data_IF_167585336283
#
_entry.id   IF_167585336283
#
_cell.length_a   1.000
_cell.length_b   1.000
_cell.length_c   1.000
_cell.angle_alpha   90.00
_cell.angle_beta   90.00
_cell.angle_gamma   90.00
#
_symmetry.space_group_name_H-M   'P 1'
#
loop_
_entity.id
_entity.type
_entity.pdbx_description
1 polymer ?
#
# COMPACT_ATOMS: atom_id res chain seq x y z
N UNK A 1 9.83 -1.48 48.04
CA UNK A 1 9.27 -0.99 47.30
C UNK A 1 9.33 -1.09 45.77
N UNK A 2 7.96 -0.96 45.16
CA UNK A 2 7.44 -2.13 44.07
C UNK A 2 7.69 -1.69 42.94
N UNK A 3 8.44 -2.39 41.98
CA UNK A 3 8.90 -1.68 40.59
C UNK A 3 7.69 -1.32 39.77
N UNK A 4 6.33 -2.08 40.19
CA UNK A 4 4.95 -2.05 39.41
C UNK A 4 4.24 -0.77 39.68
N UNK A 5 4.64 -0.04 41.27
CA UNK A 5 4.03 1.09 41.59
C UNK A 5 4.86 1.95 40.99
N UNK A 6 5.65 1.81 40.74
CA UNK A 6 6.96 3.19 40.40
C UNK A 6 6.58 3.20 38.83
N UNK A 7 6.07 2.41 37.98
CA UNK A 7 5.50 2.10 36.70
C UNK A 7 4.39 2.59 36.54
N UNK A 8 3.37 2.52 37.36
CA UNK A 8 1.69 3.37 37.21
C UNK A 8 2.09 4.54 37.42
N UNK A 9 2.33 5.17 38.15
CA UNK A 9 2.89 6.54 38.57
C UNK A 9 3.40 6.70 37.64
N UNK A 10 4.05 6.65 36.81
CA UNK A 10 4.64 6.71 35.74
C UNK A 10 4.29 7.16 34.73
N UNK A 11 3.18 6.18 34.46
CA UNK A 11 2.23 6.44 32.94
C UNK A 11 0.92 6.75 33.49
N UNK A 12 0.56 7.33 34.59
CA UNK A 12 -0.35 7.85 34.91
C UNK A 12 -0.07 9.57 34.90
N UNK A 13 0.81 9.84 35.62
CA UNK A 13 1.84 11.18 35.38
C UNK A 13 1.88 11.62 33.84
N UNK A 14 2.26 10.54 32.89
CA UNK A 14 2.58 10.79 31.08
C UNK A 14 0.94 10.92 30.96
N UNK A 15 -0.51 10.27 31.26
CA UNK A 15 -1.91 10.48 30.82
C UNK A 15 -2.23 12.05 30.84
N UNK A 16 -1.71 12.31 32.33
CA UNK A 16 -2.43 13.48 32.57
C UNK A 16 -1.43 14.53 31.78
N UNK A 17 -0.58 14.71 31.65
CA UNK A 17 0.22 15.62 30.46
C UNK A 17 -0.07 15.59 29.31
N UNK A 18 -0.44 14.32 28.89
CA UNK A 18 -1.36 14.29 27.77
C UNK A 18 -2.49 14.97 27.52
N UNK A 19 -3.49 14.63 28.02
CA UNK A 19 -4.58 15.56 28.28
C UNK A 19 -4.76 17.10 28.41
N UNK A 20 -3.55 17.19 29.90
CA UNK A 20 -3.20 18.62 29.96
C UNK A 20 -2.79 19.35 28.47
N UNK A 21 -2.24 18.95 27.85
CA UNK A 21 -1.45 19.60 26.27
C UNK A 21 -3.07 19.45 25.49
N UNK A 22 -3.91 18.99 25.21
CA UNK A 22 -5.77 18.88 24.65
C UNK A 22 -6.28 19.96 25.40
N UNK A 23 -6.23 20.11 26.70
CA UNK A 23 -6.88 20.93 27.44
C UNK A 23 -6.54 22.52 26.76
N UNK A 24 -5.22 22.85 27.28
CA UNK A 24 -4.39 23.72 26.81
C UNK A 24 -4.75 24.06 25.41
N UNK A 25 -4.68 23.21 24.71
CA UNK A 25 -5.00 23.86 23.50
C UNK A 25 -6.42 24.10 23.04
N UNK A 26 -7.32 23.24 23.88
CA UNK A 26 -8.75 23.98 23.64
C UNK A 26 -8.83 24.97 24.16
N UNK A 27 -8.67 25.61 25.25
CA UNK A 27 -8.23 27.08 26.09
C UNK A 27 -8.29 28.04 25.09
N UNK A 28 -6.75 27.72 24.52
CA UNK A 28 -5.60 28.69 23.38
C UNK A 28 -6.85 28.84 22.69
N UNK A 29 -7.73 27.83 21.69
CA UNK A 29 -8.54 28.10 20.91
C UNK A 29 -9.65 29.00 21.29
N UNK A 30 -10.06 29.36 22.07
CA UNK A 30 -11.10 29.47 23.23
C UNK A 30 -12.74 28.53 22.90
N UNK A 31 -12.07 27.28 22.50
CA UNK A 31 -13.81 26.65 22.12
C UNK A 31 -14.32 26.29 23.37
N UNK A 32 -15.01 26.35 23.32
CA UNK A 32 -16.37 25.58 24.31
C UNK A 32 -16.20 24.14 24.30
N UNK A 33 -16.07 23.33 25.56
CA UNK A 33 -16.17 22.18 25.21
C UNK A 33 -17.89 21.55 25.30
N UNK A 34 -18.94 22.06 25.56
CA UNK A 34 -20.10 22.01 24.54
C UNK A 34 -20.41 21.84 23.75
N UNK A 35 -19.64 22.90 22.72
CA UNK A 35 -19.87 22.74 21.19
C UNK A 35 -19.19 21.52 20.36
N UNK A 36 -17.83 21.49 21.27
CA UNK A 36 -16.62 20.76 20.88
C UNK A 36 -17.43 19.52 20.52
N UNK A 37 -18.10 18.84 21.98
CA UNK A 37 -19.09 17.51 21.69
C UNK A 37 -19.99 17.71 21.27
N UNK A 38 -20.88 18.55 20.51
CA UNK A 38 -21.50 18.68 19.87
C UNK A 38 -20.91 18.12 18.08
N UNK A 39 -19.79 18.59 18.10
CA UNK A 39 -18.92 18.53 16.27
C UNK A 39 -18.50 17.04 15.89
N UNK A 40 -18.28 16.66 17.37
CA UNK A 40 -17.58 15.91 17.99
C UNK A 40 -18.91 14.25 17.96
N UNK A 41 -20.25 14.78 18.05
CA UNK A 41 -21.57 13.87 18.24
C UNK A 41 -21.37 12.73 19.59
N UNK A 42 -20.54 13.61 20.39
CA UNK A 42 -20.46 12.89 21.87
C UNK A 42 -21.66 14.03 22.55
N UNK A 43 -21.78 13.19 23.81
CA UNK A 43 -22.01 13.96 25.14
C UNK A 43 -21.29 14.44 25.80
N UNK A 44 -21.51 16.12 26.00
CA UNK A 44 -20.65 16.84 26.53
C UNK A 44 -19.93 16.20 28.12
N UNK A 45 -20.62 15.37 29.03
CA UNK A 45 -20.32 14.75 29.75
C UNK A 45 -19.31 13.73 29.84
N UNK A 46 -18.92 12.93 28.83
CA UNK A 46 -18.43 11.85 27.88
C UNK A 46 -17.24 12.60 27.59
N UNK A 47 -17.05 13.79 27.07
CA UNK A 47 -15.84 14.66 26.81
C UNK A 47 -15.32 15.00 28.06
N UNK A 48 -15.65 15.97 28.93
CA UNK A 48 -15.62 16.15 30.38
C UNK A 48 -14.99 14.91 31.23
N UNK A 49 -15.69 13.54 31.24
CA UNK A 49 -14.68 12.69 31.65
C UNK A 49 -13.48 11.99 31.21
N UNK A 50 -13.50 11.64 29.85
CA UNK A 50 -12.04 11.84 28.95
C UNK A 50 -11.25 12.63 29.03
N UNK A 51 -11.35 14.40 29.00
CA UNK A 51 -10.45 15.05 29.37
C UNK A 51 -9.88 15.09 30.92
N UNK A 52 -10.41 15.07 32.04
CA UNK A 52 -10.44 14.84 33.44
C UNK A 52 -9.71 13.79 33.48
N UNK A 53 -9.62 12.38 32.31
CA UNK A 53 -8.94 11.07 32.62
C UNK A 53 -9.49 10.40 33.37
N UNK A 54 -10.90 10.57 33.80
CA UNK A 54 -11.99 9.88 34.82
C UNK A 54 -12.25 8.57 33.61
N UNK A 55 -12.20 8.27 32.66
CA UNK A 55 -12.96 7.61 31.46
C UNK A 55 -11.40 7.93 30.52
N UNK A 56 -10.84 6.72 29.35
CA UNK A 56 -10.35 6.90 28.77
C UNK A 56 -11.15 7.18 27.56
N UNK A 57 -10.49 8.11 26.27
CA UNK A 57 -11.04 8.48 25.07
C UNK A 57 -10.97 6.79 24.00
N UNK A 58 -11.87 6.78 23.89
CA UNK A 58 -12.10 5.96 22.34
C UNK A 58 -11.38 6.02 21.35
N UNK A 59 -10.73 5.25 20.45
CA UNK A 59 -9.27 5.62 19.01
C UNK A 59 -10.54 6.48 18.83
N UNK A 60 -11.43 6.37 18.14
CA UNK A 60 -12.07 7.13 16.98
C UNK A 60 -12.80 8.21 17.17
N UNK A 61 -13.00 8.54 18.60
CA UNK A 61 -13.14 9.48 19.70
C UNK A 61 -12.19 10.62 19.80
N UNK A 62 -10.74 9.98 20.01
CA UNK A 62 -9.80 10.93 19.98
C UNK A 62 -9.19 11.80 18.60
N UNK A 63 -9.22 10.56 17.54
CA UNK A 63 -8.80 10.84 15.98
C UNK A 63 -9.49 12.33 15.46
N UNK A 64 -11.18 11.77 15.94
CA UNK A 64 -12.32 13.23 15.80
C UNK A 64 -11.72 14.19 16.02
N UNK A 65 -11.00 14.09 17.64
CA UNK A 65 -11.04 15.37 18.44
C UNK A 65 -9.82 16.26 17.98
N UNK A 66 -8.85 15.05 17.61
CA UNK A 66 -7.15 15.54 16.71
C UNK A 66 -7.26 16.38 15.74
N UNK A 67 -8.54 15.82 14.93
CA UNK A 67 -8.59 16.63 13.18
C UNK A 67 -9.15 17.86 13.12
N UNK A 68 -10.16 17.84 14.46
CA UNK A 68 -11.02 19.60 14.93
C UNK A 68 -9.50 20.52 15.36
N UNK A 69 -8.94 20.05 16.42
CA UNK A 69 -7.66 20.41 17.21
C UNK A 69 -6.66 21.12 16.45
N UNK A 70 -6.19 20.03 15.20
CA UNK A 70 -5.09 20.27 14.29
C UNK A 70 -5.09 20.57 12.85
N UNK A 71 -4.88 21.44 12.36
CA UNK A 71 -4.85 21.20 11.07
C UNK A 71 -4.17 20.52 10.40
N UNK A 72 -2.65 20.94 11.26
CA UNK A 72 -1.65 20.72 10.75
C UNK A 72 -1.23 18.93 11.37
N UNK A 73 -1.24 18.03 10.11
CA UNK A 73 -1.25 16.79 9.77
C UNK A 73 -0.17 15.78 10.69
N UNK A 74 1.24 16.59 10.60
CA UNK A 74 1.89 15.85 11.46
C UNK A 74 1.85 16.30 13.15
N UNK A 75 1.17 17.63 13.68
CA UNK A 75 0.87 17.32 14.31
C UNK A 75 -0.52 16.84 15.15
N UNK A 76 -0.83 16.80 14.20
CA UNK A 76 -1.96 15.12 14.40
C UNK A 76 -1.54 13.91 14.56
N UNK A 77 -0.52 13.88 13.72
CA UNK A 77 0.21 12.55 13.86
C UNK A 77 0.86 12.24 15.28
N UNK A 78 1.79 13.31 15.85
CA UNK A 78 2.90 13.25 17.04
C UNK A 78 1.56 13.17 18.33
N UNK A 79 0.35 13.90 18.24
CA UNK A 79 -0.51 13.72 19.54
C UNK A 79 -0.90 12.46 19.41
N UNK A 80 -1.23 11.69 18.21
CA UNK A 80 -1.85 10.52 18.07
C UNK A 80 -0.73 9.24 18.85
N UNK A 81 0.71 9.46 18.18
CA UNK A 81 2.31 8.67 18.88
C UNK A 81 1.70 8.87 20.77
N UNK A 82 1.76 10.30 20.91
CA UNK A 82 1.64 10.13 22.20
C UNK A 82 0.52 9.52 22.93
N UNK A 83 -0.72 9.65 22.21
CA UNK A 83 -1.91 8.85 22.96
C UNK A 83 -1.59 7.10 22.78
N UNK A 84 -1.05 6.71 21.80
CA UNK A 84 -0.96 5.61 21.62
C UNK A 84 0.52 5.03 22.75
N UNK A 85 1.10 5.83 23.41
CA UNK A 85 2.29 5.88 24.08
C UNK A 85 1.67 6.13 25.55
N UNK A 86 0.65 6.32 26.15
CA UNK A 86 -0.07 6.42 27.00
C UNK A 86 -1.17 5.82 27.60
N UNK A 87 -2.24 5.51 26.53
CA UNK A 87 -3.66 4.49 26.62
C UNK A 87 -2.85 3.62 26.91
N UNK A 88 -3.86 3.17 28.77
CA UNK A 88 -4.11 1.75 28.81
C UNK A 88 -4.96 0.77 28.07
N UNK A 89 -6.18 1.62 27.65
CA UNK A 89 -7.03 0.93 26.54
C UNK A 89 -6.51 -0.28 25.72
N UNK A 90 -6.11 -1.16 25.72
CA UNK A 90 -6.48 -3.06 25.42
C UNK A 90 -6.83 -2.57 23.84
N UNK A 91 -8.43 -2.05 24.20
CA UNK A 91 -9.10 -1.82 22.33
C UNK A 91 -8.19 -1.27 21.61
N UNK A 92 -8.16 0.46 21.96
CA UNK A 92 -7.74 1.10 21.61
C UNK A 92 -6.62 0.86 21.16
N UNK A 93 -5.59 0.29 21.58
CA UNK A 93 -4.28 -0.14 20.70
C UNK A 93 -4.08 -1.38 19.85
N UNK A 94 -5.35 -1.93 19.66
CA UNK A 94 -5.58 -3.38 18.58
C UNK A 94 -6.22 -2.38 17.50
N UNK A 95 -7.45 -1.61 17.94
CA UNK A 95 -7.78 -0.50 16.57
C UNK A 95 -6.41 0.34 15.83
N UNK A 96 -5.47 1.02 16.96
CA UNK A 96 -4.28 1.91 16.67
C UNK A 96 -3.32 0.51 15.24
N UNK A 97 -3.53 -0.72 15.78
CA UNK A 97 -2.28 -1.10 14.56
C UNK A 97 -3.16 -1.38 13.34
N UNK A 98 -4.28 -1.20 13.26
CA UNK A 98 -4.84 -1.69 11.84
C UNK A 98 -4.78 -0.31 11.43
N UNK A 99 -5.35 0.69 12.04
CA UNK A 99 -5.21 1.96 11.54
C UNK A 99 -4.11 2.99 11.30
N UNK A 100 -2.88 2.89 11.94
CA UNK A 100 -1.58 2.65 11.57
C UNK A 100 -1.63 1.95 9.82
N UNK A 101 -1.60 0.65 9.50
CA UNK A 101 -0.72 -0.03 9.06
C UNK A 101 -1.91 0.31 7.79
N UNK A 102 -3.67 0.55 8.21
CA UNK A 102 -4.27 1.24 6.90
C UNK A 102 -3.52 2.44 6.22
N UNK A 103 -3.43 3.63 6.81
CA UNK A 103 -2.73 4.81 7.01
C UNK A 103 -1.83 4.96 6.42
N UNK A 104 -0.53 3.50 6.85
CA UNK A 104 0.75 3.67 5.76
C UNK A 104 2.24 4.15 6.90
N UNK A 105 1.40 4.12 8.07
CA UNK A 105 2.03 5.13 9.45
C UNK A 105 3.36 3.54 9.65
N UNK A 106 4.65 3.50 9.18
CA UNK A 106 5.18 2.05 9.71
C UNK A 106 5.94 2.44 11.25
N UNK A 107 5.93 3.83 11.93
CA UNK A 107 6.48 4.08 12.71
C UNK A 107 5.58 4.08 13.95
N UNK A 108 4.11 4.48 13.83
CA UNK A 108 2.92 3.81 14.86
C UNK A 108 2.89 2.41 14.88
N UNK A 109 2.75 1.95 13.74
CA UNK A 109 2.36 0.73 13.54
C UNK A 109 3.58 -0.21 14.50
N UNK A 110 4.65 -0.02 14.57
CA UNK A 110 5.84 -0.43 15.43
C UNK A 110 6.03 0.01 16.76
N UNK A 111 5.63 1.28 17.03
CA UNK A 111 5.50 1.31 18.49
C UNK A 111 4.07 0.95 18.67
N UNK A 112 3.13 0.69 18.33
CA UNK A 112 1.87 -0.22 18.89
C UNK A 112 2.35 -1.60 19.44
N UNK A 113 2.98 -2.07 17.92
CA UNK A 113 2.93 -3.55 18.29
C UNK A 113 4.18 -3.75 19.26
N UNK A 114 5.14 -3.24 19.30
CA UNK A 114 7.01 -3.22 20.81
C UNK A 114 6.11 -3.30 21.64
N UNK A 115 5.22 -2.16 21.96
CA UNK A 115 4.38 -2.17 23.48
C UNK A 115 3.66 -3.16 23.92
N UNK A 116 2.35 -3.64 22.59
CA UNK A 116 1.58 -4.95 23.16
C UNK A 116 1.93 -6.24 22.59
N UNK A 117 3.61 -6.68 22.52
CA UNK A 117 4.33 -7.93 22.81
C UNK A 117 4.04 -7.87 24.08
N UNK A 118 4.66 -7.09 25.27
CA UNK A 118 4.59 -6.73 26.62
C UNK A 118 3.28 -6.87 27.38
N UNK A 119 2.09 -6.59 26.59
CA UNK A 119 0.79 -6.73 27.18
C UNK A 119 0.55 -7.56 28.35
N UNK A 120 -0.39 -6.72 28.89
CA UNK A 120 -0.80 -7.92 30.28
C UNK A 120 -1.76 -9.00 29.58
N UNK A 121 -2.42 -8.44 28.78
CA UNK A 121 -3.50 -9.34 27.95
C UNK A 121 -3.24 -9.88 27.11
N UNK A 122 -3.57 -11.45 26.97
CA UNK A 122 -3.54 -12.56 25.91
C UNK A 122 -3.68 -11.88 24.67
N UNK A 123 -4.84 -11.55 23.94
CA UNK A 123 -5.38 -10.76 22.83
C UNK A 123 -4.37 -10.07 22.31
N UNK A 124 -4.21 -8.57 22.91
CA UNK A 124 -3.09 -7.99 22.69
C UNK A 124 -2.12 -8.59 22.19
N UNK A 125 -0.80 -9.77 23.28
CA UNK A 125 0.23 -10.27 22.44
C UNK A 125 0.47 -10.93 21.28
N UNK A 126 -1.39 -11.31 20.88
CA UNK A 126 -1.66 -12.01 19.74
C UNK A 126 -1.53 -11.21 18.55
N UNK A 127 -2.68 -9.58 18.67
CA UNK A 127 -2.50 -9.15 17.68
C UNK A 127 -1.04 -8.70 17.60
N UNK A 128 -0.32 -8.16 18.35
CA UNK A 128 0.80 -7.84 18.06
C UNK A 128 1.87 -8.57 17.46
N UNK A 129 1.85 -10.14 18.11
CA UNK A 129 2.53 -11.04 17.26
C UNK A 129 2.51 -11.38 15.53
N UNK A 130 0.93 -10.99 15.23
CA UNK A 130 0.56 -10.84 13.65
C UNK A 130 1.17 -9.31 13.35
N UNK A 131 0.56 -8.92 13.66
CA UNK A 131 0.92 -7.20 13.19
C UNK A 131 2.50 -6.89 12.94
N UNK A 132 3.39 -7.63 13.74
CA UNK A 132 4.68 -7.87 13.43
C UNK A 132 5.08 -8.28 12.14
N UNK A 133 4.23 -9.27 11.31
CA UNK A 133 4.42 -9.58 9.97
C UNK A 133 4.25 -8.84 9.44
N UNK A 134 2.84 -7.85 9.52
CA UNK A 134 1.93 -7.14 8.72
C UNK A 134 3.77 -6.27 8.73
N UNK A 135 3.78 -5.55 9.97
CA UNK A 135 4.95 -4.52 9.91
C UNK A 135 6.29 -4.59 8.91
N UNK A 136 6.73 -6.23 9.44
CA UNK A 136 8.29 -6.51 8.31
C UNK A 136 7.64 -6.51 7.04
N UNK A 137 6.75 -6.73 6.77
CA UNK A 137 6.57 -6.87 4.96
C UNK A 137 6.35 -5.52 4.51
N UNK A 138 5.51 -4.63 5.13
CA UNK A 138 5.25 -3.58 5.03
C UNK A 138 6.65 -2.67 4.84
N UNK A 139 7.64 -2.48 5.27
CA UNK A 139 8.41 -2.36 5.55
C UNK A 139 9.51 -2.87 4.88
N UNK A 140 9.49 -3.95 3.75
CA UNK A 140 10.45 -4.40 2.78
C UNK A 140 11.19 -5.38 3.70
N UNK A 141 11.35 -5.76 5.18
CA UNK A 141 12.21 -6.51 5.37
C UNK A 141 11.47 -8.08 4.95
N UNK A 142 10.71 -8.36 4.99
CA UNK A 142 10.38 -10.04 4.68
C UNK A 142 9.13 -9.55 3.33
N UNK A 143 9.19 -10.81 2.33
CA UNK A 143 8.90 -10.44 1.00
C UNK A 143 8.81 -12.24 1.01
N UNK A 144 7.80 -12.57 -0.15
CA UNK A 144 7.87 -13.67 -0.99
C UNK A 144 8.34 -14.92 0.11
N UNK A 145 9.19 -15.90 -0.46
CA UNK A 145 9.39 -16.97 0.14
C UNK A 145 9.97 -16.56 1.73
N UNK A 146 10.83 -15.91 1.80
CA UNK A 146 11.08 -15.35 3.02
C UNK A 146 10.02 -14.99 4.36
N UNK A 147 9.37 -14.27 3.79
CA UNK A 147 7.98 -14.01 4.40
C UNK A 147 7.07 -15.27 4.66
N UNK A 148 7.10 -16.13 3.51
CA UNK A 148 6.08 -18.02 3.75
C UNK A 148 7.19 -18.67 4.86
N UNK A 149 8.34 -18.87 4.77
CA UNK A 149 9.36 -19.16 6.10
C UNK A 149 8.53 -19.21 7.01
N UNK A 150 8.87 -17.70 7.53
CA UNK A 150 8.71 -17.06 8.76
C UNK A 150 6.89 -17.23 9.18
N UNK A 151 5.95 -16.78 8.19
CA UNK A 151 4.51 -17.25 9.03
C UNK A 151 4.23 -18.62 8.90
N UNK A 152 4.95 -20.47 8.03
CA UNK A 152 4.64 -21.00 8.74
C UNK A 152 5.70 -21.61 10.06
N UNK A 153 6.39 -20.90 10.19
CA UNK A 153 7.08 -21.18 11.79
C UNK A 153 6.51 -20.44 12.15
N UNK A 154 5.71 -19.13 12.20
CA UNK A 154 4.94 -18.50 13.44
C UNK A 154 3.75 -19.35 13.50
N UNK A 155 3.15 -20.21 12.81
CA UNK A 155 1.65 -20.89 12.60
C UNK A 155 2.23 -22.28 13.63
N UNK A 156 3.75 -22.47 13.91
CA UNK A 156 3.70 -23.72 14.72
C UNK A 156 4.09 -22.98 16.17
N UNK A 157 4.68 -22.04 15.93
CA UNK A 157 4.84 -21.77 17.79
C UNK A 157 3.66 -21.08 18.51
N UNK A 158 2.55 -20.92 17.66
CA UNK A 158 1.41 -20.35 18.95
C UNK A 158 -0.23 -20.74 17.94
N UNK A 159 -0.74 -20.49 18.99
CA UNK A 159 -2.44 -20.76 18.59
C UNK A 159 -2.70 -19.62 18.53
N UNK A 160 -3.49 -19.00 17.00
CA UNK A 160 -4.41 -17.86 17.16
C UNK A 160 -5.80 -17.86 17.31
N UNK A 161 -6.44 -17.32 18.57
CA UNK A 161 -7.59 -17.71 18.81
C UNK A 161 -8.60 -16.71 18.36
N UNK A 162 -8.11 -15.47 18.16
CA UNK A 162 -9.46 -14.03 17.60
C UNK A 162 -9.40 -14.21 16.20
N UNK A 163 -10.77 -14.10 15.81
CA UNK A 163 -11.23 -14.07 14.73
C UNK A 163 -10.34 -13.18 13.64
N UNK A 164 -10.47 -12.13 13.85
CA UNK A 164 -9.58 -11.02 13.52
C UNK A 164 -8.58 -11.35 12.99
N UNK A 165 -7.10 -11.81 13.85
CA UNK A 165 -6.02 -12.73 13.55
C UNK A 165 -6.15 -13.79 12.91
N UNK A 166 -6.70 -14.83 12.73
CA UNK A 166 -7.27 -15.70 11.89
C UNK A 166 -7.43 -15.10 10.52
N UNK A 167 -8.36 -14.43 10.01
CA UNK A 167 -8.34 -13.92 9.02
C UNK A 167 -6.65 -12.95 8.44
N UNK A 168 -6.00 -12.15 9.14
CA UNK A 168 -4.83 -11.87 8.71
C UNK A 168 -4.02 -12.74 8.13
N UNK A 169 -3.89 -13.80 9.24
CA UNK A 169 -2.81 -14.30 8.76
C UNK A 169 -3.37 -15.28 7.56
N UNK A 170 -4.54 -15.50 7.04
CA UNK A 170 -5.16 -15.65 5.73
C UNK A 170 -4.71 -14.94 4.89
N UNK A 171 -4.81 -13.02 5.25
CA UNK A 171 -4.35 -12.06 4.45
C UNK A 171 -2.79 -12.08 3.92
N UNK A 172 -1.90 -12.41 5.34
CA UNK A 172 -0.27 -12.75 4.79
C UNK A 172 -0.12 -14.18 4.38
N UNK A 173 -0.73 -15.24 4.18
CA UNK A 173 -1.23 -16.24 3.20
C UNK A 173 -1.09 -15.83 1.99
N UNK A 174 -2.27 -15.27 1.61
CA UNK A 174 -2.81 -14.24 0.60
C UNK A 174 -1.18 -13.52 -0.05
N UNK A 175 -0.43 -12.52 0.91
CA UNK A 175 0.19 -12.03 0.48
C UNK A 175 1.66 -12.66 -0.24
N UNK A 176 1.90 -14.19 0.37
CA UNK A 176 2.87 -14.53 0.48
C UNK A 176 2.46 -15.22 -1.25
N UNK A 177 1.23 -15.57 -1.75
CA UNK A 177 1.16 -15.67 -3.24
C UNK A 177 1.23 -14.75 -4.06
N UNK A 178 0.64 -13.46 -3.42
CA UNK A 178 1.40 -12.58 -3.71
C UNK A 178 2.55 -11.84 -4.70
N UNK A 179 3.84 -11.94 -3.54
CA UNK A 179 4.67 -11.75 -3.76
C UNK A 179 5.44 -12.73 -4.59
N UNK A 180 5.20 -13.89 -4.58
CA UNK A 180 5.64 -15.18 -5.58
C UNK A 180 4.95 -15.05 -6.96
N UNK A 181 3.78 -14.47 -7.06
CA UNK A 181 3.31 -13.92 -8.40
C UNK A 181 2.18 -15.99 -9.05
N UNK A 182 2.04 -16.20 -7.75
CA UNK A 182 1.14 -17.40 -7.96
C UNK A 182 -0.16 -17.32 -7.86
N UNK A 183 -0.58 -16.46 -9.06
CA UNK A 183 -1.69 -15.63 -9.29
C UNK A 183 -3.10 -16.93 -9.25
N UNK A 184 -2.91 -17.69 -9.72
CA UNK A 184 -3.88 -18.69 -10.10
C UNK A 184 -4.50 -19.34 -8.18
N UNK A 185 -3.78 -19.78 -7.94
CA UNK A 185 -3.54 -19.82 -6.17
C UNK A 185 -4.54 -18.61 -5.75
N UNK A 186 -3.30 -17.99 -5.48
CA UNK A 186 -4.48 -16.37 -5.09
C UNK A 186 -5.37 -16.63 -5.08
N UNK A 187 -6.20 -16.41 -6.75
CA UNK A 187 -7.73 -16.36 -6.82
C UNK A 187 -8.42 -17.44 -5.92
N UNK A 188 -8.23 -19.13 -6.10
CA UNK A 188 -8.55 -19.50 -5.24
C UNK A 188 -8.70 -19.78 -3.68
N UNK A 189 -7.81 -18.95 -3.24
CA UNK A 189 -7.69 -18.91 -1.85
C UNK A 189 -8.32 -17.18 -1.25
N UNK A 190 -8.57 -16.62 -2.13
CA UNK A 190 -9.15 -15.12 -1.98
C UNK A 190 -10.67 -15.63 -1.92
N UNK A 191 -11.43 -16.22 -2.84
CA UNK A 191 -12.44 -16.69 -2.87
C UNK A 191 -13.17 -17.37 -1.40
N UNK A 192 -12.11 -18.13 -1.00
CA UNK A 192 -12.33 -19.52 0.01
C UNK A 192 -12.38 -18.05 1.25
N UNK A 193 -11.46 -17.16 1.50
CA UNK A 193 -11.21 -15.79 2.44
C UNK A 193 -12.05 -15.54 2.57
N UNK A 194 -13.00 -14.91 1.43
CA UNK A 194 -13.85 -13.65 1.56
C UNK A 194 -15.21 -13.80 2.82
N UNK A 195 -16.04 -15.04 2.70
CA UNK A 195 -17.28 -15.24 3.89
C UNK A 195 -16.67 -15.20 5.63
N UNK A 196 -14.94 -15.31 5.72
CA UNK A 196 -14.58 -15.10 6.92
C UNK A 196 -14.19 -13.15 7.09
N UNK A 197 -13.75 -12.42 6.05
CA UNK A 197 -13.85 -11.27 6.60
C UNK A 197 -15.39 -10.99 6.29
N UNK A 198 -16.00 -11.17 6.17
CA UNK A 198 -17.54 -10.47 6.02
C UNK A 198 -18.17 -10.89 7.37
N UNK A 199 -17.52 -12.14 8.74
CA UNK A 199 -17.88 -12.24 10.05
C UNK A 199 -17.02 -11.61 10.99
N UNK A 200 -16.24 -10.36 10.59
CA UNK A 200 -15.49 -9.67 11.45
C UNK A 200 -16.22 -8.65 11.94
N UNK A 201 -16.50 -8.54 13.39
CA UNK A 201 -17.52 -7.64 14.01
C UNK A 201 -16.98 -6.01 13.35
N UNK A 202 -15.73 -5.49 14.15
CA UNK A 202 -15.51 -4.51 13.92
C UNK A 202 -15.57 -3.96 11.97
N UNK A 203 -16.32 -2.86 11.91
CA UNK A 203 -16.67 -2.39 10.87
C UNK A 203 -15.02 -2.09 10.24
N UNK A 204 -14.67 -0.97 10.23
CA UNK A 204 -13.50 -0.37 10.09
C UNK A 204 -12.32 -1.67 9.55
N UNK A 205 -11.86 -2.53 11.00
CA UNK A 205 -11.32 -3.80 10.52
C UNK A 205 -11.34 -4.60 9.63
N UNK A 206 -13.14 -4.80 9.41
CA UNK A 206 -13.55 -5.72 8.24
C UNK A 206 -13.22 -4.83 6.81
N UNK A 207 -13.94 -3.66 6.81
CA UNK A 207 -13.50 -2.64 5.10
C UNK A 207 -12.16 -2.79 5.18
N UNK A 208 -11.13 -2.77 5.92
CA UNK A 208 -9.89 -2.50 5.94
C UNK A 208 -8.99 -3.94 5.29
N UNK A 209 -9.54 -5.09 5.72
CA UNK A 209 -9.35 -6.32 5.47
C UNK A 209 -9.95 -6.40 3.96
N UNK A 210 -11.08 -6.35 3.87
CA UNK A 210 -11.59 -6.41 2.58
C UNK A 210 -11.14 -5.95 1.03
N UNK A 211 -10.68 -4.45 1.60
CA UNK A 211 -9.77 -3.62 0.60
C UNK A 211 -8.34 -4.06 0.54
N UNK A 212 -7.86 -4.92 1.17
CA UNK A 212 -6.64 -5.33 1.00
C UNK A 212 -6.67 -6.27 0.15
N UNK A 213 -7.65 -7.42 0.14
CA UNK A 213 -7.83 -8.35 -0.79
C UNK A 213 -7.81 -8.04 -1.91
N UNK A 214 -8.75 -6.78 -2.42
CA UNK A 214 -9.03 -6.12 -3.47
C UNK A 214 -8.22 -5.88 -4.08
N UNK A 215 -7.24 -4.79 -3.24
CA UNK A 215 -5.75 -4.42 -3.72
C UNK A 215 -4.96 -5.49 -4.69
N UNK A 216 -5.02 -6.41 -3.75
CA UNK A 216 -3.82 -7.36 -4.11
C UNK A 216 -5.17 -8.46 -5.70
N UNK A 217 -6.08 -9.01 -5.39
CA UNK A 217 -6.49 -9.02 -6.70
C UNK A 217 -6.86 -8.16 -7.84
N UNK A 218 -6.83 -6.81 -7.99
CA UNK A 218 -7.10 -5.69 -8.78
C UNK A 218 -5.67 -5.95 -9.76
N UNK A 219 -4.80 -5.97 -9.00
CA UNK A 219 -3.44 -6.17 -9.52
C UNK A 219 -3.37 -7.60 -10.33
N UNK A 220 -3.65 -8.55 -9.32
CA UNK A 220 -3.58 -10.10 -9.94
C UNK A 220 -4.64 -10.78 -11.48
N UNK A 221 -5.44 -10.23 -11.72
CA UNK A 221 -6.48 -9.87 -12.23
C UNK A 221 -6.23 -9.04 -13.72
N UNK A 222 -5.10 -8.29 -13.21
CA UNK A 222 -4.63 -7.07 -14.39
C UNK A 222 -3.23 -7.85 -14.74
N UNK A 223 -2.39 -8.29 -14.13
CA UNK A 223 -1.31 -9.26 -14.70
C UNK A 223 -1.45 -10.31 -15.53
N UNK A 224 -3.03 -11.03 -15.58
CA UNK A 224 -3.49 -12.01 -16.10
C UNK A 224 -4.22 -11.70 -17.27
N UNK A 225 -4.18 -10.28 -17.35
CA UNK A 225 -5.31 -9.46 -18.68
C UNK A 225 -6.97 -9.82 -18.72
N UNK A 226 -6.93 -9.56 -17.35
CA UNK A 226 -8.17 -9.52 -16.83
C UNK A 226 -8.51 -8.16 -16.53
N UNK A 227 -8.41 -7.56 -17.29
CA UNK A 227 -8.69 -5.70 -17.54
C UNK A 227 -9.83 -5.32 -16.85
N UNK A 228 -11.12 -5.86 -17.38
CA UNK A 228 -12.28 -5.18 -16.74
C UNK A 228 -12.65 -5.72 -15.57
N UNK A 229 -12.22 -7.03 -14.87
CA UNK A 229 -12.09 -7.94 -13.43
C UNK A 229 -11.42 -6.53 -12.55
N UNK A 230 -10.13 -6.53 -12.74
CA UNK A 230 -9.08 -5.52 -12.13
C UNK A 230 -9.59 -3.98 -12.01
N UNK A 231 -10.59 -3.38 -12.93
CA UNK A 231 -10.93 -2.17 -12.90
C UNK A 231 -12.63 -2.10 -12.24
N UNK A 232 -13.00 -3.22 -12.16
CA UNK A 232 -13.96 -3.66 -11.53
C UNK A 232 -13.69 -3.32 -9.67
N UNK A 233 -13.12 -4.27 -9.59
CA UNK A 233 -12.32 -4.13 -8.25
C UNK A 233 -12.21 -2.69 -7.59
N UNK A 234 -11.06 -1.98 -8.41
CA UNK A 234 -10.60 -0.53 -8.32
C UNK A 234 -11.69 0.55 -8.15
N UNK A 235 -12.89 0.14 -8.53
CA UNK A 235 -14.03 1.02 -8.28
C UNK A 235 -14.51 0.48 -7.18
N UNK A 236 -14.95 -0.54 -6.69
CA UNK A 236 -15.07 -0.93 -5.41
C UNK A 236 -14.43 -0.53 -4.28
N UNK A 237 -13.06 -0.16 -4.81
CA UNK A 237 -12.45 0.20 -3.44
C UNK A 237 -12.64 1.84 -3.18
N UNK A 238 -13.05 2.36 -4.44
CA UNK A 238 -13.09 3.62 -4.69
C UNK A 238 -14.08 4.25 -3.83
N UNK A 239 -15.09 3.52 -3.80
CA UNK A 239 -16.74 3.73 -3.57
C UNK A 239 -16.63 3.06 -2.05
N UNK A 240 -15.34 2.89 -1.58
CA UNK A 240 -15.68 2.39 0.09
C UNK A 240 -15.85 3.63 0.87
N UNK A 241 -16.77 3.10 2.11
CA UNK A 241 -17.42 4.40 3.21
C UNK A 241 -15.91 4.68 3.26
N UNK A 242 -15.53 6.00 3.66
CA UNK A 242 -13.76 6.25 4.45
C UNK A 242 -14.00 7.45 5.31
N UNK A 243 -14.99 7.31 6.49
CA UNK A 243 -15.82 8.61 7.24
C UNK A 243 -14.32 8.73 7.77
N UNK A 244 -13.29 8.01 8.25
CA UNK A 244 -12.52 7.46 9.22
C UNK A 244 -11.07 7.94 8.46
N UNK A 245 -11.02 8.46 6.83
CA UNK A 245 -10.55 9.15 6.21
C UNK A 245 -8.94 8.36 5.90
N UNK A 246 -9.15 6.91 6.35
CA UNK A 246 -8.32 5.88 6.75
C UNK A 246 -7.15 5.16 5.46
N UNK A 247 -8.54 5.17 4.28
CA UNK A 247 -8.26 4.57 3.04
C UNK A 247 -7.27 5.44 1.87
N UNK A 248 -7.29 6.34 2.42
CA UNK A 248 -6.36 7.00 1.10
C UNK A 248 -5.35 6.60 0.62
N UNK A 249 -4.16 5.42 0.90
CA UNK A 249 -3.12 4.84 0.52
C UNK A 249 -3.97 3.89 -0.53
N UNK A 250 -4.91 2.95 0.13
CA UNK A 250 -5.42 1.87 -1.13
C UNK A 250 -6.20 2.37 -1.89
N UNK A 251 -7.09 4.01 -1.89
CA UNK A 251 -7.15 4.29 -2.77
C UNK A 251 -6.33 5.12 -4.23
N UNK A 252 -5.31 5.50 -3.77
CA UNK A 252 -4.37 5.58 -4.13
C UNK A 252 -3.75 4.45 -5.44
N UNK A 253 -3.98 3.26 -4.23
CA UNK A 253 -3.44 2.04 -5.72
C UNK A 253 -4.21 1.80 -6.38
N UNK A 254 -5.77 1.96 -5.98
CA UNK A 254 -6.16 1.68 -6.95
C UNK A 254 -6.91 2.25 -7.88
N UNK A 255 -6.55 3.58 -8.14
CA UNK A 255 -6.14 4.79 -8.85
C UNK A 255 -5.17 4.49 -9.75
N UNK A 256 -3.56 3.81 -9.39
CA UNK A 256 -2.38 3.12 -9.88
C UNK A 256 -2.65 2.71 -10.95
N UNK A 257 -3.43 1.75 -10.57
CA UNK A 257 -3.84 -0.23 -11.25
C UNK A 257 -4.87 0.30 -12.59
N UNK A 258 -6.13 1.74 -12.13
CA UNK A 258 -6.88 1.95 -13.28
C UNK A 258 -6.10 2.46 -13.99
N UNK A 259 -4.78 3.71 -13.85
CA UNK A 259 -4.43 3.75 -14.66
C UNK A 259 -3.42 3.22 -15.39
N UNK A 260 -2.58 1.77 -15.14
CA UNK A 260 -1.84 1.04 -15.13
C UNK A 260 -2.52 0.45 -16.31
N UNK A 261 -4.20 0.01 -16.41
CA UNK A 261 -4.79 -0.84 -16.91
C UNK A 261 -5.05 -0.03 -18.41
N UNK A 262 -5.15 1.08 -18.03
CA UNK A 262 -5.27 1.86 -19.52
C UNK A 262 -4.18 2.42 -20.46
N UNK A 263 -3.38 1.71 -19.95
CA UNK A 263 -1.49 1.88 -20.59
C UNK A 263 -2.01 1.59 -22.04
N UNK A 264 -2.39 0.74 -22.54
CA UNK A 264 -2.44 -0.10 -23.94
C UNK A 264 -3.55 0.77 -24.82
N UNK A 265 -4.60 1.27 -24.33
CA UNK A 265 -5.86 1.58 -24.59
C UNK A 265 -6.03 2.96 -24.68
N UNK A 266 -5.71 3.86 -23.78
CA UNK A 266 -5.75 5.18 -23.51
C UNK A 266 -5.08 6.21 -23.11
N UNK A 267 -4.16 6.93 -23.80
CA UNK A 267 -3.54 7.92 -22.80
C UNK A 267 -3.76 8.47 -21.70
N UNK A 268 -4.95 9.32 -22.12
CA UNK A 268 -5.78 10.56 -21.41
C UNK A 268 -6.58 10.16 -20.05
N UNK A 269 -7.36 8.46 -20.17
CA UNK A 269 -7.50 8.38 -19.34
C UNK A 269 -6.71 7.47 -17.84
N UNK A 270 -5.36 6.58 -18.65
CA UNK A 270 -4.35 6.36 -18.08
C UNK A 270 -3.44 7.99 -17.19
N UNK A 271 -3.32 9.10 -18.05
CA UNK A 271 -2.76 10.23 -17.26
C UNK A 271 -3.85 10.75 -16.24
N UNK A 272 -4.96 10.96 -16.62
CA UNK A 272 -5.63 11.51 -15.40
C UNK A 272 -5.69 10.33 -14.19
N UNK A 273 -5.85 9.09 -14.17
CA UNK A 273 -5.99 8.01 -13.02
C UNK A 273 -4.34 8.52 -12.85
N UNK A 274 -3.65 8.41 -12.92
CA UNK A 274 -2.41 8.89 -12.46
C UNK A 274 -2.18 10.05 -11.89
N UNK A 275 -2.38 10.99 -11.88
CA UNK A 275 -2.79 12.29 -11.83
C UNK A 275 -3.01 12.15 -10.75
N UNK A 276 -4.60 11.68 -10.51
CA UNK A 276 -5.72 11.48 -9.07
C UNK A 276 -4.87 10.51 -8.03
N UNK A 277 -3.89 9.77 -8.60
CA UNK A 277 -3.53 9.17 -7.62
C UNK A 277 -2.56 9.53 -6.90
N UNK A 278 -1.89 11.01 -8.12
CA UNK A 278 -0.76 11.44 -7.23
C UNK A 278 -1.32 12.57 -5.92
N UNK A 279 -2.29 13.06 -6.24
CA UNK A 279 -3.02 14.04 -5.65
C UNK A 279 -3.52 13.40 -4.51
N UNK A 280 -4.53 12.01 -4.45
CA UNK A 280 -4.74 11.35 -3.71
C UNK A 280 -3.88 11.00 -2.44
N UNK A 281 -2.37 11.13 -2.85
CA UNK A 281 -1.40 10.84 -1.96
C UNK A 281 -0.84 12.20 -1.22
N UNK A 282 -0.93 13.32 -1.90
CA UNK A 282 0.05 14.74 -1.25
C UNK A 282 -0.56 15.10 0.06
N UNK A 283 -1.82 14.91 0.78
CA UNK A 283 -2.13 15.04 2.11
C UNK A 283 -1.49 13.82 3.01
N UNK A 284 -0.76 13.34 2.67
CA UNK A 284 0.26 11.61 3.01
C UNK A 284 1.61 11.63 3.00
N UNK A 285 1.62 12.30 4.56
CA UNK A 285 3.13 12.62 4.59
C UNK A 285 4.48 11.22 5.27
N UNK A 286 3.05 9.72 5.15
CA UNK A 286 3.50 8.52 5.86
C UNK A 286 4.54 7.81 4.87
N UNK A 287 5.54 6.61 5.55
CA UNK A 287 6.52 6.14 4.75
C UNK A 287 6.26 5.10 3.69
N UNK A 288 5.06 4.37 3.58
CA UNK A 288 4.09 3.82 2.31
C UNK A 288 3.46 5.03 1.65
N UNK A 289 3.09 5.90 1.64
CA UNK A 289 3.06 7.04 1.17
C UNK A 289 3.65 7.79 -0.25
N UNK A 290 4.82 7.21 0.87
CA UNK A 290 6.22 7.87 -0.48
C UNK A 290 6.79 6.86 -1.12
N UNK A 291 6.62 5.59 -0.89
CA UNK A 291 6.92 4.22 -1.10
C UNK A 291 5.91 4.61 -2.71
N UNK A 292 4.78 4.37 -2.43
CA UNK A 292 3.48 4.33 -3.30
C UNK A 292 3.75 5.47 -3.93
N UNK A 293 3.58 6.56 -3.88
CA UNK A 293 4.02 7.78 -4.76
C UNK A 293 5.31 7.21 -5.76
N UNK A 294 6.16 6.78 -5.25
CA UNK A 294 7.41 6.70 -6.30
C UNK A 294 7.11 4.99 -7.37
N UNK A 295 6.24 4.53 -6.91
CA UNK A 295 5.53 3.08 -7.79
C UNK A 295 4.73 3.95 -9.05
N UNK A 296 3.76 4.78 -8.39
CA UNK A 296 2.70 5.74 -9.03
C UNK A 296 3.78 6.28 -10.37
N UNK A 297 4.41 7.25 -9.81
CA UNK A 297 5.47 8.02 -10.93
C UNK A 297 5.96 7.09 -12.14
N UNK A 298 6.87 6.04 -11.65
CA UNK A 298 7.22 5.39 -12.21
C UNK A 298 6.25 4.39 -13.23
N UNK A 299 4.83 4.36 -12.81
CA UNK A 299 4.08 3.69 -13.73
C UNK A 299 3.67 4.32 -15.34
N UNK A 300 3.50 5.74 -14.25
CA UNK A 300 3.08 6.53 -15.32
C UNK A 300 4.31 7.54 -16.17
N UNK A 301 5.72 7.14 -15.84
CA UNK A 301 6.74 7.22 -16.80
C UNK A 301 6.73 6.06 -17.82
N UNK A 302 6.30 4.71 -17.46
CA UNK A 302 6.61 4.06 -18.38
C UNK A 302 4.83 3.81 -19.27
N UNK A 303 3.97 4.37 -18.95
CA UNK A 303 2.82 5.08 -19.41
C UNK A 303 3.11 6.11 -21.03
N UNK A 304 3.83 7.47 -20.43
CA UNK A 304 4.14 7.77 -21.45
C UNK A 304 4.73 7.57 -22.41
N UNK A 305 5.64 6.58 -22.05
CA UNK A 305 6.90 6.02 -23.24
C UNK A 305 6.40 5.33 -23.56
N UNK A 306 5.46 4.33 -23.56
CA UNK A 306 4.61 3.34 -24.13
C UNK A 306 3.92 4.45 -25.23
N UNK A 307 3.48 5.15 -25.02
CA UNK A 307 2.63 6.05 -25.93
C UNK A 307 2.96 7.35 -26.54
N UNK A 308 4.48 7.40 -26.12
CA UNK A 308 5.47 8.08 -26.69
C UNK A 308 4.86 9.71 -26.90
N UNK A 309 4.71 10.03 -25.60
CA UNK A 309 3.85 11.45 -24.49
C UNK A 309 4.19 12.30 -23.52
N UNK A 310 4.40 13.17 -23.96
CA UNK A 310 5.34 14.57 -22.98
C UNK A 310 6.72 14.09 -22.43
N UNK A 311 7.16 13.30 -23.11
CA UNK A 311 8.75 12.83 -23.27
C UNK A 311 10.02 13.70 -23.23
N UNK A 312 9.47 15.30 -23.57
CA UNK A 312 10.50 16.36 -23.37
C UNK A 312 10.84 16.54 -21.81
N UNK A 313 10.16 16.41 -20.69
CA UNK A 313 10.03 16.85 -19.84
C UNK A 313 9.56 15.32 -18.61
N UNK A 314 9.64 14.47 -19.23
CA UNK A 314 10.03 13.17 -18.23
C UNK A 314 10.59 12.82 -17.12
N UNK A 315 10.49 12.59 -16.13
CA UNK A 315 10.90 12.04 -14.90
C UNK A 315 11.03 10.86 -15.01
N UNK A 316 11.87 10.12 -14.89
CA UNK A 316 12.72 8.74 -15.02
C UNK A 316 12.79 8.66 -13.65
N UNK A 317 12.53 7.18 -12.80
CA UNK A 317 13.37 6.98 -11.57
C UNK A 317 14.10 5.56 -11.74
N UNK A 318 14.07 4.85 -12.79
CA UNK A 318 13.98 3.07 -12.78
C UNK A 318 15.25 3.19 -13.92
N UNK A 319 15.86 2.37 -13.79
CA UNK A 319 16.75 1.77 -15.23
C UNK A 319 16.00 1.56 -16.58
N UNK A 320 15.19 0.43 -16.16
CA UNK A 320 14.40 -0.01 -17.22
C UNK A 320 13.58 0.95 -18.06
N UNK A 321 12.54 2.36 -17.18
CA UNK A 321 12.18 3.10 -18.51
C UNK A 321 13.34 4.10 -18.78
N UNK A 322 14.13 4.42 -18.27
CA UNK A 322 15.45 4.93 -18.38
C UNK A 322 16.11 4.54 -19.93
N UNK A 323 16.53 3.19 -19.74
CA UNK A 323 16.64 2.31 -21.02
C UNK A 323 15.92 2.75 -22.29
N UNK A 324 14.41 2.32 -21.84
CA UNK A 324 13.56 2.62 -22.84
C UNK A 324 13.31 4.14 -23.42
N UNK A 325 13.42 4.97 -22.95
CA UNK A 325 13.38 5.98 -23.08
C UNK A 325 15.05 6.82 -23.83
N UNK A 326 15.91 5.86 -23.99
CA UNK A 326 16.97 6.38 -24.74
C UNK A 326 17.02 5.66 -25.58
N UNK A 327 16.12 4.52 -25.79
CA UNK A 327 15.78 3.53 -27.00
C UNK A 327 14.93 4.59 -28.06
N UNK A 328 14.30 5.38 -27.76
CA UNK A 328 12.66 5.95 -28.09
C UNK A 328 13.33 7.12 -28.95
N UNK A 329 14.64 8.10 -28.00
CA UNK A 329 15.22 9.15 -28.41
C UNK A 329 16.59 9.22 -29.40
N UNK A 330 16.58 7.64 -30.16
CA UNK A 330 17.49 7.03 -31.00
C UNK A 330 19.01 6.68 -30.45
N UNK A 331 18.75 7.01 -28.92
CA UNK A 331 20.44 7.02 -28.47
C UNK A 331 20.31 5.32 -28.21
N UNK A 332 20.22 4.53 -28.84
CA UNK A 332 20.49 3.01 -28.52
C UNK A 332 21.22 2.56 -28.11
N UNK A 333 22.60 3.22 -28.62
CA UNK A 333 23.86 2.83 -27.76
C UNK A 333 23.71 2.93 -25.86
N UNK A 334 22.99 4.04 -25.40
CA UNK A 334 22.99 4.66 -24.07
C UNK A 334 22.09 3.16 -23.68
N UNK A 335 21.31 2.89 -24.16
CA UNK A 335 20.17 1.54 -23.53
C UNK A 335 20.69 0.30 -23.78
N UNK A 336 21.51 0.25 -24.83
CA UNK A 336 22.15 -1.31 -24.11
C UNK A 336 22.75 -1.20 -23.29
N UNK A 337 24.36 -0.20 -23.34
CA UNK A 337 24.53 0.21 -21.98
C UNK A 337 24.65 -0.05 -21.14
N UNK A 338 23.19 0.65 -20.49
CA UNK A 338 22.37 0.72 -19.54
C UNK A 338 22.02 -1.02 -19.63
N UNK A 339 21.33 -1.77 -20.15
CA UNK A 339 20.71 -2.95 -20.22
C UNK A 339 21.79 -4.04 -20.01
N UNK A 340 22.72 -3.93 -20.28
CA UNK A 340 23.96 -5.04 -20.48
C UNK A 340 24.85 -5.17 -18.68
N UNK A 341 24.71 -4.12 -18.21
CA UNK A 341 25.16 -3.24 -16.99
C UNK A 341 24.09 -3.99 -15.53
N UNK A 342 22.89 -4.04 -16.49
CA UNK A 342 21.47 -4.85 -15.45
C UNK A 342 21.92 -6.11 -15.65
N UNK A 343 22.05 -6.71 -17.04
CA UNK A 343 22.27 -8.25 -17.14
C UNK A 343 23.49 -8.55 -16.26
N UNK A 344 24.88 -8.00 -15.93
CA UNK A 344 25.65 -8.53 -15.41
C UNK A 344 25.92 -8.56 -13.91
N UNK A 345 24.95 -7.34 -13.35
CA UNK A 345 24.81 -7.25 -11.66
C UNK A 345 23.62 -7.92 -11.24
N UNK A 346 22.31 -8.61 -12.46
CA UNK A 346 21.41 -9.14 -11.88
C UNK A 346 21.15 -10.80 -12.22
N UNK A 347 22.36 -10.55 -13.06
CA UNK A 347 22.37 -12.26 -13.73
C UNK A 347 21.93 -12.53 -14.96
N UNK A 348 20.65 -12.40 -14.83
CA UNK A 348 19.81 -11.86 -15.89
C UNK A 348 18.54 -10.82 -15.87
N UNK A 349 18.31 -10.52 -17.08
CA UNK A 349 17.41 -9.27 -17.53
C UNK A 349 15.64 -9.68 -17.30
N UNK A 350 14.92 -9.05 -16.77
CA UNK A 350 13.50 -9.28 -16.91
C UNK A 350 12.46 -9.24 -18.55
N UNK A 351 12.04 -9.91 -18.11
CA UNK A 351 11.27 -9.80 -19.76
C UNK A 351 11.06 -8.35 -20.04
N UNK A 352 10.57 -7.20 -19.73
CA UNK A 352 10.88 -6.08 -20.10
C UNK A 352 12.10 -5.47 -20.40
N UNK A 353 13.06 -5.29 -19.51
CA UNK A 353 14.63 -5.31 -20.04
C UNK A 353 14.80 -5.93 -21.49
N UNK A 354 14.76 -6.77 -21.31
CA UNK A 354 14.75 -7.99 -22.48
C UNK A 354 14.31 -7.87 -23.86
N UNK A 355 12.95 -7.33 -23.70
CA UNK A 355 12.08 -6.68 -25.03
C UNK A 355 12.76 -5.02 -25.10
N UNK A 356 13.25 -4.07 -24.20
CA UNK A 356 13.84 -2.89 -24.50
C UNK A 356 15.08 -3.10 -25.02
N UNK A 357 16.17 -3.98 -24.64
CA UNK A 357 17.25 -4.55 -25.11
C UNK A 357 16.89 -4.87 -27.16
N UNK A 358 16.61 -5.67 -26.92
CA UNK A 358 16.41 -6.34 -28.26
C UNK A 358 15.60 -5.27 -29.40
N UNK A 359 14.56 -4.39 -28.60
CA UNK A 359 14.23 -3.37 -30.02
C UNK A 359 14.98 -2.20 -29.82
N UNK A 360 15.83 -2.00 -28.58
CA UNK A 360 17.55 -1.11 -28.97
C UNK A 360 17.99 -1.71 -29.95
N UNK A 361 18.32 -2.90 -30.02
CA UNK A 361 19.50 -4.15 -30.92
C UNK A 361 19.09 -3.64 -32.15
N UNK A 362 17.66 -3.73 -32.36
CA UNK A 362 16.80 -4.19 -33.69
C UNK A 362 16.49 -5.76 -33.47
N UNK A 363 16.97 -6.01 -32.59
CA UNK A 363 16.83 -8.27 -32.71
C UNK A 363 15.53 -8.65 -32.44
N UNK A 364 14.72 -8.86 -33.24
CA UNK A 364 13.31 -9.04 -32.92
C UNK A 364 13.47 -10.74 -32.12
N UNK A 365 14.55 -11.46 -32.21
CA UNK A 365 14.58 -13.00 -31.89
C UNK A 365 14.15 -12.31 -30.57
N UNK A 366 15.09 -11.11 -29.73
CA UNK A 366 14.89 -10.97 -28.42
C UNK A 366 13.54 -10.42 -27.71
N UNK A 367 12.77 -9.88 -28.61
CA UNK A 367 11.80 -9.28 -28.23
C UNK A 367 10.60 -10.34 -28.54
N UNK A 368 10.94 -12.14 -29.30
CA UNK A 368 10.24 -12.81 -29.38
C UNK A 368 10.63 -13.49 -27.40
N UNK A 369 11.62 -13.92 -27.51
CA UNK A 369 11.93 -14.37 -26.08
C UNK A 369 11.54 -13.70 -24.93
N UNK A 370 11.36 -12.31 -25.32
CA UNK A 370 10.65 -11.52 -24.10
C UNK A 370 9.13 -11.53 -23.84
N UNK A 371 8.57 -12.25 -24.90
CA UNK A 371 7.07 -12.30 -24.87
C UNK A 371 6.96 -13.52 -24.46
N UNK A 372 7.87 -14.98 -24.64
CA UNK A 372 7.62 -16.13 -23.86
C UNK A 372 7.95 -15.90 -22.04
N UNK A 373 8.82 -15.62 -21.99
CA UNK A 373 9.14 -15.23 -20.78
C UNK A 373 8.06 -14.39 -19.81
N UNK A 374 7.16 -13.16 -20.19
CA UNK A 374 6.03 -13.11 -19.46
C UNK A 374 5.14 -13.65 -19.67
N UNK A 375 4.80 -14.57 -20.33
CA UNK A 375 3.65 -15.83 -20.60
C UNK A 375 4.12 -16.78 -19.32
N UNK A 376 5.25 -17.00 -19.34
CA UNK A 376 5.98 -17.93 -18.76
C UNK A 376 5.99 -17.47 -17.13
N UNK A 377 6.11 -16.07 -17.18
CA UNK A 377 5.77 -15.55 -15.66
C UNK A 377 4.24 -15.24 -15.73
N UNK A 378 3.33 -15.62 -16.38
CA UNK A 378 1.87 -15.18 -16.21
C UNK A 378 1.48 -14.00 -15.81
N UNK A 379 2.34 -13.19 -16.83
CA UNK A 379 2.24 -11.23 -16.99
C UNK A 379 1.58 -11.39 -18.48
N UNK A 380 0.61 -11.58 -18.48
CA UNK A 380 -0.03 -11.82 -19.96
C UNK A 380 -0.17 -10.20 -20.18
N UNK A 381 -0.43 -8.90 -19.89
CA UNK A 381 -0.83 -7.80 -19.80
C UNK A 381 0.39 -6.96 -20.18
N UNK A 382 1.44 -7.27 -19.87
CA UNK A 382 2.90 -6.66 -20.23
C UNK A 382 3.52 -7.03 -21.30
N UNK A 383 2.83 -8.15 -21.58
CA UNK A 383 3.39 -8.95 -23.21
C UNK A 383 2.64 -7.95 -24.38
N UNK A 384 1.73 -7.35 -24.30
CA UNK A 384 1.02 -6.50 -25.18
C UNK A 384 2.05 -5.43 -25.66
N UNK A 385 3.37 -5.14 -24.82
CA UNK A 385 4.26 -4.21 -25.71
C UNK A 385 4.70 -4.89 -26.53
N UNK A 386 6.15 -6.11 -26.01
CA UNK A 386 6.77 -6.81 -26.92
C UNK A 386 5.91 -7.07 -27.94
N UNK A 387 4.41 -7.87 -27.86
CA UNK A 387 4.06 -7.82 -29.35
C UNK A 387 3.73 -6.69 -30.17
N UNK A 388 3.29 -5.65 -29.66
CA UNK A 388 3.32 -4.32 -30.45
C UNK A 388 4.11 -3.89 -30.93
N UNK A 389 5.88 -3.63 -30.47
CA UNK A 389 7.00 -3.57 -31.09
C UNK A 389 7.21 -5.04 -32.09
N UNK A 390 7.18 -6.21 -31.77
CA UNK A 390 7.66 -6.88 -33.06
C UNK A 390 6.48 -6.84 -34.33
N UNK A 391 5.23 -6.40 -34.37
CA UNK A 391 4.23 -6.47 -35.63
C UNK A 391 5.22 -4.79 -35.85
N UNK A 392 5.16 -3.92 -35.67
CA UNK A 392 6.26 -2.39 -35.58
C UNK A 392 7.29 -3.43 -36.46
N UNK A 393 8.15 -3.81 -36.46
CA UNK A 393 8.95 -4.40 -36.74
C UNK A 393 8.99 -5.10 -38.27
N UNK A 394 7.93 -6.14 -37.99
CA UNK A 394 7.22 -6.81 -39.69
C UNK A 394 6.98 -5.97 -40.65
N UNK A 395 6.26 -4.85 -40.22
CA UNK A 395 5.60 -4.06 -40.89
C UNK A 395 6.75 -3.18 -42.12
N UNK A 396 7.75 -2.32 -41.06
CA UNK A 396 8.91 -2.03 -41.58
C UNK A 396 9.55 -2.86 -41.95
N UNK A 397 9.59 -4.18 -42.18
CA UNK A 397 10.82 -4.79 -43.07
C UNK A 397 9.53 -5.29 -44.55
N UNK A 398 8.68 -4.96 -44.35
CA UNK A 398 7.97 -5.39 -45.92
C UNK A 398 8.03 -3.94 -46.78
N UNK A 399 8.09 -3.33 -46.35
CA UNK A 399 8.55 -1.75 -46.88
C UNK A 399 9.73 -1.73 -47.43
N UNK A 400 10.82 -2.63 -47.56
CA UNK A 400 12.02 -2.60 -48.49
C UNK A 400 12.07 -3.76 -49.81
N UNK A 401 10.73 -4.17 -50.11
CA UNK A 401 11.09 -5.49 -50.61
C UNK A 401 10.26 -5.15 -52.11
N UNK A 402 10.27 -4.17 -52.33
CA UNK A 402 9.30 -3.59 -53.34
C UNK A 402 10.40 -2.96 -54.53
N UNK A 403 10.90 -3.05 -55.24
CA UNK A 403 11.86 -2.92 -55.85
C UNK A 403 13.59 -3.24 -56.70
N UNK A 404 13.74 -3.76 -57.55
CA UNK A 404 13.24 -3.98 -58.93
C UNK A 404 13.60 -4.79 -59.21
N UNK A 405 12.43 -5.74 -60.46
CA UNK A 405 12.45 -6.71 -61.27
C UNK A 405 13.54 -5.63 -63.25
#
# INVERSE_FOLDING_TARGET
MNLKQNKNVGSEKALEKFLGSLIDTIDFQRRNQGDLAKEMSVSSGALSKNLTGKTQFGFWTLVKLLNILYDDINKRQEMLYNFCSVTTSKINLRIAMEYANAKGDLGLLKLVVDSEKKSSLAMNREWAYAYELVWKRSSGILQGQALLDELEERKKCKIIKTEEIKVLYGILTFYTMYDLEKFNALFDYAEVMQPNIELIPDEFIRAAYSGRIKEGLSYAYLMQDKVDKARELCHEILNLEDEKESFALLRASALGYLAESYTFESYDRASWYANKALETLDSCHVERAKKRRKDILNTYAFIKLVNKQGLDNIKIYNVCEEAFYQALIGKSDVAIKLLKKCEIKDGKLSPMKKCILGYALKDTKLIEESIVDFECEGNRFYSKLPKKMLAEFTKNGTMCGGGVI
#
